data_IF_353580025836
#
_entry.id   IF_353580025836
#
_cell.length_a   1.000
_cell.length_b   1.000
_cell.length_c   1.000
_cell.angle_alpha   90.00
_cell.angle_beta   90.00
_cell.angle_gamma   90.00
#
_symmetry.space_group_name_H-M   'P 1'
#
loop_
_entity.id
_entity.type
_entity.pdbx_description
1 polymer ?
#
# COMPACT_ATOMS: atom_id res chain seq x y z
N UNK A 1 10.59 -17.11 13.80
CA UNK A 1 10.14 -15.77 13.07
C UNK A 1 8.66 -15.74 13.55
N UNK A 2 8.30 -14.58 14.52
CA UNK A 2 7.04 -14.08 14.89
C UNK A 2 5.93 -14.24 13.76
N UNK A 3 4.66 -15.12 14.01
CA UNK A 3 4.14 -15.20 13.08
C UNK A 3 2.87 -14.25 12.67
N UNK A 4 2.83 -12.77 13.50
CA UNK A 4 2.36 -11.82 12.82
C UNK A 4 2.99 -11.49 12.12
N UNK A 5 4.44 -10.64 12.93
CA UNK A 5 5.22 -10.39 11.74
C UNK A 5 5.33 -10.51 10.43
N UNK A 6 5.28 -12.20 9.85
CA UNK A 6 5.30 -12.15 8.62
C UNK A 6 3.86 -11.91 8.15
N UNK A 7 3.37 -12.29 8.71
CA UNK A 7 1.51 -12.09 8.46
C UNK A 7 1.70 -10.63 7.70
N UNK A 8 2.00 -9.63 8.93
CA UNK A 8 1.98 -8.44 8.08
C UNK A 8 3.36 -7.88 7.04
N UNK A 9 3.79 -8.62 7.25
CA UNK A 9 5.19 -8.59 5.69
C UNK A 9 4.42 -8.97 4.33
N UNK A 10 3.64 -9.67 4.57
CA UNK A 10 2.78 -10.60 3.48
C UNK A 10 2.17 -9.96 2.94
N UNK A 11 0.77 -9.37 3.93
CA UNK A 11 -0.23 -8.71 3.87
C UNK A 11 -0.06 -7.08 3.26
N UNK A 12 1.29 -6.81 3.38
CA UNK A 12 1.77 -5.15 3.20
C UNK A 12 2.52 -5.86 1.57
N UNK A 13 3.44 -6.66 1.53
CA UNK A 13 3.68 -7.08 0.26
C UNK A 13 2.62 -7.46 -0.62
N UNK A 14 1.23 -8.02 -0.84
CA UNK A 14 0.19 -8.76 -1.29
C UNK A 14 -0.28 -6.98 -1.72
N UNK A 15 -0.67 -6.32 -0.72
CA UNK A 15 -1.75 -4.97 -0.95
C UNK A 15 -0.69 -3.89 -1.57
N UNK A 16 0.70 -3.60 -1.46
CA UNK A 16 1.39 -2.73 -2.41
C UNK A 16 1.53 -3.49 -3.94
N UNK A 17 2.11 -4.88 -4.26
CA UNK A 17 2.08 -5.24 -5.44
C UNK A 17 0.77 -5.71 -6.33
N UNK A 18 -0.49 -6.25 -5.38
CA UNK A 18 -1.63 -5.74 -6.04
C UNK A 18 -2.25 -5.00 -6.14
N UNK A 19 -2.31 -3.52 -5.67
CA UNK A 19 -2.81 -1.97 -5.90
C UNK A 19 -1.76 -1.13 -7.02
N UNK A 20 -0.66 -1.24 -6.54
CA UNK A 20 0.35 -0.47 -7.04
C UNK A 20 0.48 -0.95 -8.79
N UNK A 21 0.80 -2.19 -8.55
CA UNK A 21 0.97 -3.47 -9.98
C UNK A 21 -0.61 -3.15 -10.80
N UNK A 22 -1.64 -2.74 -10.12
CA UNK A 22 -2.80 -2.54 -11.01
C UNK A 22 -2.37 -1.62 -11.76
N UNK A 23 -1.87 -0.49 -11.14
CA UNK A 23 -1.90 0.40 -11.74
C UNK A 23 -0.76 0.82 -12.56
N UNK A 24 0.14 0.12 -12.99
CA UNK A 24 1.53 0.01 -13.47
C UNK A 24 1.43 -0.75 -14.13
N UNK A 25 0.70 -1.99 -14.31
CA UNK A 25 0.91 -3.06 -15.45
C UNK A 25 -0.51 -3.67 -16.44
N UNK A 26 -1.30 -3.05 -15.96
CA UNK A 26 -2.83 -2.57 -16.35
C UNK A 26 -2.80 -1.54 -17.14
N UNK A 27 -2.57 -0.49 -15.99
CA UNK A 27 -2.48 1.11 -16.53
C UNK A 27 -3.89 1.99 -16.61
N UNK A 28 -3.74 3.31 -16.14
CA UNK A 28 -4.80 3.81 -15.93
C UNK A 28 -6.03 3.90 -17.20
N UNK A 29 -5.28 3.78 -18.52
CA UNK A 29 -6.09 3.82 -19.30
C UNK A 29 -6.85 2.42 -19.56
N UNK A 30 -6.47 1.74 -19.31
CA UNK A 30 -7.32 0.25 -19.52
C UNK A 30 -8.34 -0.08 -18.18
N UNK A 31 -7.92 -0.05 -16.98
CA UNK A 31 -8.81 -0.22 -15.90
C UNK A 31 -9.53 0.61 -15.31
N UNK A 32 -9.09 1.90 -15.44
CA UNK A 32 -9.33 3.25 -15.22
C UNK A 32 -9.34 3.37 -13.37
N UNK A 33 -9.27 4.55 -13.34
CA UNK A 33 -9.38 4.41 -11.28
C UNK A 33 -9.86 4.05 -10.75
N UNK A 34 -11.36 3.31 -10.96
CA UNK A 34 -11.73 2.60 -10.67
C UNK A 34 -11.77 1.13 -10.42
N UNK A 35 -10.72 0.58 -11.49
CA UNK A 35 -10.23 -0.66 -11.25
C UNK A 35 -8.85 -0.38 -10.22
N UNK A 36 -8.63 0.36 -10.03
CA UNK A 36 -7.48 0.58 -9.51
C UNK A 36 -7.94 0.67 -7.82
N UNK A 37 -8.69 1.40 -7.84
CA UNK A 37 -9.52 1.52 -6.35
C UNK A 37 -9.81 -0.08 -5.50
N UNK A 38 -10.29 -0.76 -7.03
CA UNK A 38 -10.64 -2.18 -6.09
C UNK A 38 -9.74 -3.17 -6.33
N UNK A 39 -8.87 -2.85 -7.13
CA UNK A 39 -7.65 -3.70 -6.57
C UNK A 39 -7.05 -3.58 -5.26
N UNK A 40 -6.78 -2.08 -4.47
CA UNK A 40 -6.34 -2.01 -3.60
C UNK A 40 -7.69 -2.63 -2.79
N UNK A 41 -9.03 -2.07 -2.76
CA UNK A 41 -9.78 -2.80 -1.96
C UNK A 41 -10.26 -4.38 -1.21
N UNK A 42 -9.95 -4.86 -2.66
CA UNK A 42 -10.05 -6.52 -2.73
C UNK A 42 -8.91 -7.12 -2.08
N UNK A 43 -7.62 -6.19 -2.20
CA UNK A 43 -6.32 -7.28 -1.69
C UNK A 43 -6.61 -6.75 -0.52
N UNK A 44 -6.91 -5.55 0.19
CA UNK A 44 -7.27 -5.39 1.54
C UNK A 44 -8.49 -6.39 2.21
N UNK A 45 -9.50 -6.98 1.62
CA UNK A 45 -10.37 -7.47 2.06
C UNK A 45 -9.81 -9.21 2.32
N UNK A 46 -9.07 -9.48 0.77
CA UNK A 46 -8.75 -10.69 1.11
C UNK A 46 -7.32 -11.11 2.01
N UNK A 47 -6.92 -9.97 2.36
CA UNK A 47 -5.76 -9.85 3.58
C UNK A 47 -6.51 -10.12 4.61
N UNK A 48 -6.91 -9.34 4.94
CA UNK A 48 -7.87 -9.24 6.36
C UNK A 48 -8.57 -10.66 6.84
N UNK A 49 -9.60 -11.66 5.67
CA UNK A 49 -9.83 -12.13 5.80
C UNK A 49 -8.39 -13.31 6.01
N UNK A 50 -7.44 -13.30 5.07
CA UNK A 50 -6.46 -14.33 5.32
C UNK A 50 -5.43 -14.23 6.25
N UNK A 51 -5.03 -12.98 7.10
CA UNK A 51 -4.34 -13.06 8.21
C UNK A 51 -4.07 -11.85 9.48
N UNK A 52 -5.96 -11.63 9.50
CA UNK A 52 -6.68 -10.93 10.04
C UNK A 52 -6.93 -11.88 11.59
N UNK A 53 -6.80 -12.95 11.43
CA UNK A 53 -7.25 -13.61 12.95
C UNK A 53 -5.36 -14.01 13.17
N UNK A 54 -4.69 -13.51 12.31
CA UNK A 54 -2.89 -13.81 13.01
C UNK A 54 -2.27 -12.30 13.58
N UNK A 55 -2.18 -11.08 12.73
CA UNK A 55 -1.63 -10.37 13.19
C UNK A 55 -2.72 -9.10 13.17
N UNK A 56 -4.05 -8.95 13.05
CA UNK A 56 -4.68 -8.08 13.00
C UNK A 56 -5.18 -7.47 11.79
N UNK A 57 -3.93 -7.72 10.62
CA UNK A 57 -4.20 -7.41 9.38
C UNK A 57 -3.92 -5.74 9.35
N UNK A 58 -3.17 -4.86 10.02
CA UNK A 58 -3.02 -3.69 9.70
C UNK A 58 -2.17 -2.95 8.08
N UNK A 59 -1.25 -4.09 7.83
CA UNK A 59 -0.53 -3.76 6.83
C UNK A 59 -0.17 -2.28 6.06
N UNK A 60 -0.06 -1.41 7.21
CA UNK A 60 0.01 -0.04 7.63
C UNK A 60 0.36 0.52 8.77
N UNK A 61 1.43 1.37 8.58
CA UNK A 61 1.90 1.67 9.68
C UNK A 61 1.21 2.97 10.39
N UNK A 62 0.25 3.70 9.83
CA UNK A 62 -0.66 4.21 10.20
C UNK A 62 -1.85 3.69 10.90
N UNK A 63 -2.61 2.70 10.53
CA UNK A 63 -3.34 1.64 11.22
C UNK A 63 -2.50 1.10 12.61
N UNK A 64 -1.62 0.62 12.81
CA UNK A 64 -0.47 0.42 13.84
C UNK A 64 -0.44 1.45 14.77
N UNK A 65 -0.20 2.41 14.23
CA UNK A 65 0.20 3.55 14.98
C UNK A 65 -1.59 4.07 15.62
N UNK A 66 -2.47 3.91 14.70
CA UNK A 66 -3.97 4.34 15.37
C UNK A 66 -4.25 2.91 16.51
N UNK A 67 -3.36 1.87 16.74
CA UNK A 67 -3.88 0.92 17.34
C UNK A 67 -2.96 1.08 18.63
N UNK A 68 -1.93 1.10 18.50
CA UNK A 68 -0.91 1.73 19.66
C UNK A 68 -2.28 2.55 19.96
N UNK A 69 -1.97 3.79 19.91
CA UNK A 69 -2.96 5.00 20.56
C UNK A 69 -4.16 5.10 21.30
N UNK A 70 -4.80 3.85 20.61
CA UNK A 70 -6.35 3.47 20.75
C UNK A 70 -5.83 2.15 22.56
N UNK A 71 -4.41 2.05 23.00
CA UNK A 71 -4.00 0.87 23.72
C UNK A 71 -4.09 -0.16 23.82
N UNK A 72 -4.15 -0.58 22.40
CA UNK A 72 -4.77 -2.33 22.25
C UNK A 72 -3.38 -2.71 21.83
N UNK A 73 -2.12 -2.32 21.69
CA UNK A 73 -0.83 -2.94 21.16
C UNK A 73 0.33 -2.47 21.60
N UNK A 74 1.25 -2.89 21.88
CA UNK A 74 2.49 -2.41 22.94
C UNK A 74 3.36 -1.35 21.94
N UNK A 75 3.72 -0.42 21.91
CA UNK A 75 4.62 0.42 21.22
C UNK A 75 6.29 -0.03 20.45
N UNK A 76 6.73 -1.58 21.18
CA UNK A 76 7.62 -2.52 20.50
C UNK A 76 6.78 -2.95 19.44
N UNK A 77 5.56 -3.77 19.56
CA UNK A 77 5.11 -4.55 18.79
C UNK A 77 4.77 -3.74 17.39
N UNK A 78 4.13 -2.33 17.64
CA UNK A 78 3.98 -1.24 16.76
C UNK A 78 5.53 -1.00 15.75
N UNK A 79 6.43 -0.75 16.54
CA UNK A 79 7.61 -0.50 15.44
C UNK A 79 8.10 -1.98 15.22
N UNK A 80 8.37 -2.95 15.47
CA UNK A 80 8.08 -4.50 14.76
C UNK A 80 7.12 -4.68 13.12
N UNK A 81 6.07 -4.43 13.70
CA UNK A 81 4.90 -4.21 12.23
C UNK A 81 5.39 -3.21 12.15
N UNK A 82 5.63 -1.99 11.84
CA UNK A 82 6.22 -1.02 10.94
C UNK A 82 7.50 -1.28 10.47
N UNK A 83 8.30 -1.97 11.17
CA UNK A 83 9.89 -2.96 9.88
C UNK A 83 9.02 -3.99 8.99
N UNK A 84 8.28 -4.62 9.42
CA UNK A 84 7.41 -5.94 8.71
C UNK A 84 6.94 -5.23 7.67
N UNK A 85 5.92 -4.32 7.82
CA UNK A 85 4.90 -3.64 6.71
C UNK A 85 6.27 -2.57 5.97
N UNK A 86 6.80 -1.73 6.03
CA UNK A 86 8.06 -1.31 5.03
C UNK A 86 8.71 -2.26 4.44
N UNK A 87 8.97 -3.36 4.81
CA UNK A 87 10.14 -4.46 4.23
C UNK A 87 9.03 -5.25 3.13
N UNK A 88 8.34 -5.39 3.50
CA UNK A 88 6.96 -6.07 2.93
C UNK A 88 6.59 -5.43 1.42
N UNK A 89 6.24 -3.67 1.50
CA UNK A 89 6.14 -2.42 0.63
C UNK A 89 7.64 -2.68 -0.28
N UNK A 90 8.74 -2.84 0.18
CA UNK A 90 9.82 -2.50 -0.31
C UNK A 90 10.03 -3.95 -1.35
N UNK A 91 9.73 -4.97 -0.67
CA UNK A 91 9.91 -6.13 -1.20
C UNK A 91 9.37 -5.88 -2.49
N UNK A 92 7.68 -5.93 -2.50
CA UNK A 92 6.84 -5.76 -3.24
C UNK A 92 6.93 -4.74 -4.56
N UNK A 93 7.62 -3.32 -4.22
CA UNK A 93 8.11 -2.52 -4.97
C UNK A 93 8.89 -2.95 -5.74
N UNK A 94 10.55 -3.65 -5.25
CA UNK A 94 11.12 -4.17 -6.46
C UNK A 94 10.54 -5.25 -7.37
N UNK A 95 9.75 -6.34 -6.30
CA UNK A 95 9.54 -7.04 -7.80
C UNK A 95 8.62 -6.61 -8.85
N UNK A 96 7.81 -5.65 -8.59
CA UNK A 96 7.15 -4.78 -9.40
C UNK A 96 7.49 -4.17 -10.52
N UNK A 97 9.12 -3.66 -10.04
CA UNK A 97 10.01 -3.29 -10.95
C UNK A 97 10.23 -3.65 -11.68
N UNK A 98 10.61 -5.06 -11.55
CA UNK A 98 11.33 -5.98 -11.67
C UNK A 98 10.83 -6.52 -13.21
N UNK A 99 9.13 -6.83 -12.67
CA UNK A 99 7.74 -7.32 -13.46
C UNK A 99 8.02 -6.30 -14.75
N UNK A 100 7.88 -4.76 -14.06
CA UNK A 100 7.76 -3.71 -15.23
C UNK A 100 8.56 -3.45 -16.52
N UNK A 101 9.94 -3.63 -15.81
CA UNK A 101 10.93 -3.53 -16.39
C UNK A 101 11.24 -4.60 -17.73
N UNK A 102 10.24 -5.31 -17.86
CA UNK A 102 9.93 -6.53 -18.57
C UNK A 102 9.36 -6.02 -19.84
N UNK A 103 8.87 -5.41 -19.70
CA UNK A 103 8.13 -4.43 -20.48
C UNK A 103 8.58 -3.73 -21.50
N UNK A 104 8.96 -3.65 -23.54
CA UNK A 104 10.02 -2.69 -23.92
C UNK A 104 9.11 -0.97 -23.88
N UNK A 105 8.32 -0.84 -23.38
CA UNK A 105 7.47 0.24 -23.63
C UNK A 105 7.49 0.98 -21.93
N UNK A 106 7.97 0.56 -20.94
CA UNK A 106 7.69 0.57 -19.48
C UNK A 106 9.41 1.84 -19.61
N UNK A 107 8.78 2.95 -19.08
CA UNK A 107 10.32 4.17 -18.96
C UNK A 107 10.51 4.59 -16.82
N UNK A 108 11.63 4.24 -16.26
CA UNK A 108 11.51 4.46 -14.74
C UNK A 108 10.51 6.10 -14.94
N UNK A 109 10.51 6.95 -15.27
CA UNK A 109 10.30 7.84 -15.35
C UNK A 109 8.64 8.12 -14.99
N UNK A 110 8.12 6.45 -15.39
CA UNK A 110 6.40 6.59 -15.11
C UNK A 110 6.38 6.03 -13.84
N UNK A 111 7.18 5.56 -13.22
CA UNK A 111 7.07 5.07 -11.44
C UNK A 111 6.19 4.17 -11.21
N UNK A 112 6.10 3.92 -9.93
CA UNK A 112 5.43 2.72 -9.34
C UNK A 112 4.51 2.71 -8.63
N UNK A 113 3.35 3.81 -9.13
CA UNK A 113 2.05 3.78 -8.81
C UNK A 113 2.26 4.79 -7.33
N UNK A 114 3.51 5.83 -7.44
CA UNK A 114 3.33 6.41 -6.13
C UNK A 114 2.20 7.84 -6.16
N UNK A 115 2.06 8.24 -4.96
CA UNK A 115 0.96 9.27 -4.98
C UNK A 115 1.51 10.60 -5.00
N UNK A 116 0.97 11.78 -5.35
CA UNK A 116 1.81 12.69 -5.75
C UNK A 116 0.83 14.19 -5.71
N UNK A 117 1.28 15.17 -5.82
CA UNK A 117 0.72 16.56 -6.15
C UNK A 117 1.16 17.26 -6.96
N UNK A 118 -0.08 18.53 -7.27
CA UNK A 118 0.83 19.82 -8.61
C UNK A 118 0.82 18.62 -9.95
N UNK A 119 2.10 18.67 -10.46
CA UNK A 119 2.12 17.73 -11.86
C UNK A 119 2.63 16.22 -11.32
N UNK A 120 2.72 15.53 -10.38
CA UNK A 120 2.36 14.20 -9.99
C UNK A 120 1.83 13.96 -9.58
N UNK A 121 0.15 14.70 -9.53
CA UNK A 121 -1.14 14.48 -9.42
C UNK A 121 -2.18 14.09 -11.04
N UNK A 122 -2.47 13.41 -11.52
CA UNK A 122 -3.05 13.16 -12.87
C UNK A 122 -4.07 14.46 -12.59
N UNK A 123 -5.26 14.66 -11.58
CA UNK A 123 -5.51 16.08 -11.89
C UNK A 123 -4.85 17.36 -11.78
N UNK A 124 -3.53 17.19 -11.32
CA UNK A 124 -2.99 18.52 -11.06
C UNK A 124 -3.39 19.53 -9.72
N UNK A 125 -3.56 18.48 -8.51
CA UNK A 125 -4.25 18.71 -7.60
C UNK A 125 -2.88 19.76 -6.26
N UNK A 126 -3.41 20.64 -5.87
CA UNK A 126 -2.36 21.53 -4.80
C UNK A 126 -1.90 20.42 -3.82
N UNK A 127 -1.04 20.46 -3.12
CA UNK A 127 0.01 20.06 -2.14
C UNK A 127 -1.28 20.30 -0.69
N UNK A 128 -2.31 21.35 -0.53
CA UNK A 128 -2.93 21.76 0.49
C UNK A 128 -4.31 20.47 0.05
N UNK A 129 -4.51 20.68 -1.48
CA UNK A 129 -6.07 19.54 -1.39
C UNK A 129 -5.09 18.57 -1.44
N UNK A 130 -3.82 17.82 -1.51
CA UNK A 130 -3.89 16.10 -1.09
C UNK A 130 -3.62 16.29 -0.09
N UNK A 131 -3.23 16.74 0.48
CA UNK A 131 -2.86 16.73 2.07
C UNK A 131 -4.47 16.73 2.97
N UNK A 132 -5.13 17.59 2.76
CA UNK A 132 -6.45 17.17 3.14
C UNK A 132 -7.39 16.13 2.96
N UNK A 133 -7.16 15.89 1.68
CA UNK A 133 -7.55 14.62 1.01
C UNK A 133 -6.96 13.38 1.77
N UNK A 134 -5.49 13.12 2.55
CA UNK A 134 -5.09 12.45 2.65
C UNK A 134 -5.17 12.15 4.43
N UNK A 135 -5.97 13.19 4.73
CA UNK A 135 -5.87 12.99 6.27
C UNK A 135 -7.97 12.77 6.58
N UNK A 136 -8.16 13.53 5.80
CA UNK A 136 -9.91 12.98 5.11
C UNK A 136 -9.72 11.18 5.36
N UNK A 137 -9.21 10.39 4.39
CA UNK A 137 -9.47 9.49 3.81
C UNK A 137 -8.77 8.39 4.91
N UNK A 138 -7.83 8.93 5.51
CA UNK A 138 -6.88 8.37 6.52
C UNK A 138 -7.77 7.80 7.83
N UNK A 139 -8.79 8.98 8.11
CA UNK A 139 -9.75 9.47 9.52
C UNK A 139 -10.53 8.33 9.47
N UNK A 140 -11.52 8.14 8.19
CA UNK A 140 -12.48 7.51 7.73
C UNK A 140 -12.48 5.55 7.71
#
# INVERSE_FOLDING_TARGET
>A
MNKKLTAEFIGTFALVFIGCGSAVLAGFDIIGQLGIAFAFGLAIVAMAYGIGPISGCHVNPAVSLGVWLAGRMSVNEMIRYWVAQCLGAIVAAGVLFVIASGSPGYVLDAGLGQNGYGPGSPGGYSLAAGTLFEVVATFL
#
